data_IF_602745396645
#
_entry.id   IF_602745396645
#
_cell.length_a   1.000
_cell.length_b   1.000
_cell.length_c   1.000
_cell.angle_alpha   90.00
_cell.angle_beta   90.00
_cell.angle_gamma   90.00
#
_symmetry.space_group_name_H-M   'P 1'
#
loop_
_entity.id
_entity.type
_entity.pdbx_description
1 polymer ?
#
# COMPACT_ATOMS: atom_id res chain seq x y z
N UNK A 1 30.07 3.27 18.50
CA UNK A 1 30.79 2.19 16.78
C UNK A 1 32.09 1.25 16.97
N UNK A 2 31.77 0.29 17.39
CA UNK A 2 32.98 -0.55 17.30
C UNK A 2 34.11 -1.26 16.09
N UNK A 3 35.16 -0.96 15.99
CA UNK A 3 35.43 -1.35 15.01
C UNK A 3 36.49 -2.74 15.36
N UNK A 4 36.01 -3.65 14.14
CA UNK A 4 36.96 -4.62 13.88
C UNK A 4 37.69 -4.78 12.53
N UNK A 5 39.20 -5.25 13.36
CA UNK A 5 40.07 -5.50 11.84
C UNK A 5 39.66 -6.62 11.07
N UNK A 6 39.78 -6.80 9.83
CA UNK A 6 39.74 -8.01 9.04
C UNK A 6 41.03 -8.51 8.67
N UNK A 7 40.34 -9.70 8.81
CA UNK A 7 41.50 -10.79 8.74
C UNK A 7 41.59 -10.88 7.16
N UNK A 8 42.90 -11.78 6.86
CA UNK A 8 42.99 -12.25 5.31
C UNK A 8 43.52 -13.40 5.30
N UNK A 9 43.10 -14.49 4.49
CA UNK A 9 43.68 -15.76 4.46
C UNK A 9 43.50 -15.73 2.98
N UNK A 10 44.50 -16.29 1.93
CA UNK A 10 44.27 -16.72 0.57
C UNK A 10 43.91 -15.28 0.01
N UNK A 11 42.50 -15.78 -0.85
CA UNK A 11 41.60 -14.90 -1.24
C UNK A 11 40.66 -14.08 -0.36
N UNK A 12 39.98 -15.00 0.73
CA UNK A 12 38.94 -14.78 1.52
C UNK A 12 39.83 -13.89 1.97
N UNK A 13 38.47 -13.10 3.07
CA UNK A 13 38.55 -11.51 4.05
C UNK A 13 36.91 -12.83 5.21
N UNK A 14 37.85 -12.30 6.63
CA UNK A 14 36.85 -12.59 7.63
C UNK A 14 36.79 -11.50 8.67
N UNK A 15 35.81 -11.69 9.08
CA UNK A 15 35.40 -10.31 10.37
C UNK A 15 34.76 -11.41 11.46
N UNK A 16 35.63 -11.07 12.26
CA UNK A 16 35.29 -11.53 13.51
C UNK A 16 33.78 -10.97 14.49
N UNK A 17 32.87 -11.81 14.35
CA UNK A 17 31.27 -11.34 14.86
C UNK A 17 31.35 -10.69 16.67
N UNK A 18 30.90 -9.82 16.70
CA UNK A 18 30.78 -9.58 18.20
C UNK A 18 30.32 -10.51 18.96
N UNK A 19 31.11 -10.83 19.99
CA UNK A 19 31.18 -12.22 21.53
C UNK A 19 29.69 -11.99 21.63
N UNK A 20 28.93 -10.58 22.44
CA UNK A 20 27.76 -10.18 22.84
C UNK A 20 26.60 -10.91 21.96
N UNK A 21 26.78 -9.80 20.46
CA UNK A 21 25.91 -10.54 19.69
C UNK A 21 25.70 -12.12 19.48
N UNK A 22 26.35 -12.87 19.32
CA UNK A 22 26.42 -13.83 18.88
C UNK A 22 25.85 -14.77 20.27
N UNK A 23 25.86 -14.41 21.49
CA UNK A 23 25.47 -14.78 22.70
C UNK A 23 23.85 -14.77 23.09
N UNK A 24 23.27 -13.23 22.63
CA UNK A 24 22.36 -12.74 22.39
C UNK A 24 21.76 -13.29 21.33
N UNK A 25 21.98 -13.54 20.28
CA UNK A 25 21.62 -14.17 18.84
C UNK A 25 21.66 -15.90 19.07
N UNK A 26 22.08 -16.67 19.87
CA UNK A 26 22.05 -17.78 20.30
C UNK A 26 23.37 -18.82 18.87
N UNK A 27 24.24 -18.10 18.95
CA UNK A 27 25.07 -18.45 17.48
C UNK A 27 26.01 -18.87 17.86
N UNK A 28 26.00 -20.32 17.43
CA UNK A 28 27.17 -21.26 17.47
C UNK A 28 28.03 -21.31 16.80
N UNK A 29 29.00 -22.31 16.93
CA UNK A 29 30.30 -22.34 15.61
C UNK A 29 29.51 -23.53 14.13
N UNK A 30 28.08 -24.07 14.67
CA UNK A 30 27.41 -24.75 13.85
C UNK A 30 26.21 -23.87 13.34
N UNK A 31 26.28 -22.60 13.74
CA UNK A 31 25.24 -21.77 13.03
C UNK A 31 25.73 -21.12 11.87
N UNK A 32 24.56 -20.94 10.73
CA UNK A 32 24.76 -20.25 9.65
C UNK A 32 23.85 -18.84 9.67
N UNK A 33 24.88 -18.02 9.14
CA UNK A 33 24.49 -16.35 8.77
C UNK A 33 23.97 -16.13 7.80
N UNK A 34 23.24 -15.08 7.12
CA UNK A 34 23.08 -14.62 5.92
C UNK A 34 24.09 -13.30 6.01
N UNK A 35 24.47 -13.04 4.87
CA UNK A 35 25.08 -12.30 4.53
C UNK A 35 24.49 -11.25 3.38
N UNK A 36 23.75 -10.00 3.45
CA UNK A 36 23.12 -9.59 2.50
C UNK A 36 23.92 -8.23 2.08
N UNK A 37 24.34 -7.42 1.25
CA UNK A 37 24.72 -6.34 0.90
C UNK A 37 23.40 -5.47 -0.09
N UNK A 38 23.70 -4.42 0.49
CA UNK A 38 22.21 -3.22 0.42
C UNK A 38 22.84 -2.25 -1.06
N UNK A 39 22.10 -1.95 -1.93
CA UNK A 39 22.95 -0.92 -2.97
C UNK A 39 23.40 0.23 -2.72
N UNK A 40 23.64 0.67 -1.64
CA UNK A 40 24.67 1.83 -0.51
C UNK A 40 26.05 1.08 -0.40
N UNK A 41 26.50 -0.60 -0.74
CA UNK A 41 27.44 -1.03 -0.14
C UNK A 41 27.58 -1.37 0.81
N UNK A 42 26.39 -1.35 1.81
CA UNK A 42 26.42 -1.87 3.48
C UNK A 42 26.50 -3.32 3.11
N UNK A 43 27.33 -4.19 4.32
CA UNK A 43 26.94 -5.44 4.46
C UNK A 43 26.49 -5.56 5.69
N UNK A 44 25.32 -6.03 5.84
CA UNK A 44 24.15 -7.06 6.51
C UNK A 44 24.79 -8.42 7.32
N UNK A 45 25.22 -8.44 8.31
CA UNK A 45 24.70 -9.78 8.69
C UNK A 45 23.84 -10.33 9.97
N UNK A 46 22.85 -11.12 9.55
CA UNK A 46 21.81 -11.64 10.11
C UNK A 46 21.92 -13.42 10.57
N UNK A 47 21.02 -13.29 11.76
CA UNK A 47 21.16 -14.84 12.13
C UNK A 47 20.01 -15.64 10.69
N UNK A 48 20.63 -16.86 10.49
CA UNK A 48 19.70 -17.57 10.09
C UNK A 48 18.20 -17.93 10.70
N UNK A 49 17.27 -17.16 10.51
CA UNK A 49 15.63 -17.77 10.76
C UNK A 49 15.16 -18.75 10.47
N UNK A 50 14.97 -19.45 11.77
CA UNK A 50 13.93 -20.78 11.47
C UNK A 50 12.88 -20.23 10.68
N UNK A 51 12.79 -21.50 9.85
CA UNK A 51 11.47 -21.20 8.61
C UNK A 51 10.49 -21.18 9.28
N UNK A 52 10.01 -21.21 10.64
CA UNK A 52 9.31 -21.63 11.10
C UNK A 52 8.32 -20.40 12.47
N UNK A 53 9.07 -19.06 12.37
CA UNK A 53 8.15 -18.16 12.77
C UNK A 53 7.53 -17.74 11.89
N UNK A 54 6.26 -18.23 11.74
CA UNK A 54 5.38 -17.81 10.51
C UNK A 54 4.29 -17.12 11.39
N UNK A 55 4.57 -15.82 11.31
CA UNK A 55 3.70 -14.37 11.49
C UNK A 55 2.34 -14.76 11.98
N UNK A 56 1.57 -15.33 13.15
CA UNK A 56 0.23 -15.59 13.17
C UNK A 56 -0.16 -15.10 13.91
N UNK A 57 -1.34 -14.43 14.29
CA UNK A 57 -1.96 -13.82 14.82
C UNK A 57 -3.45 -14.56 15.11
N UNK A 58 -3.55 -14.64 16.44
CA UNK A 58 -4.59 -15.32 17.35
C UNK A 58 -5.18 -14.28 18.13
N UNK A 59 -6.44 -14.44 18.19
CA UNK A 59 -7.53 -13.09 19.20
C UNK A 59 -9.29 -13.37 19.84
N UNK A 60 -9.06 -13.12 20.83
CA UNK A 60 -10.87 -13.37 20.73
C UNK A 60 -11.19 -11.78 20.48
N UNK A 61 -12.69 -11.80 20.14
CA UNK A 61 -12.97 -10.55 20.04
C UNK A 61 -14.02 -11.03 20.80
N UNK A 62 -14.80 -9.63 22.09
CA UNK A 62 -15.68 -9.96 22.57
C UNK A 62 -17.04 -8.92 21.92
N UNK A 63 -16.56 -8.47 21.21
CA UNK A 63 -17.64 -7.41 20.56
C UNK A 63 -18.39 -8.08 19.12
N UNK A 64 -19.93 -7.72 19.08
CA UNK A 64 -20.53 -8.40 18.23
C UNK A 64 -21.01 -7.26 16.92
N UNK A 65 -20.89 -5.97 17.78
CA UNK A 65 -20.99 -4.80 16.66
C UNK A 65 -19.73 -5.19 15.22
N UNK A 66 -21.14 -4.77 13.98
CA UNK A 66 -20.25 -5.34 12.77
C UNK A 66 -19.03 -4.30 12.66
N UNK A 67 -19.14 -3.39 12.64
CA UNK A 67 -18.09 -2.31 12.29
C UNK A 67 -16.92 -2.82 13.28
N UNK A 68 -16.89 -2.59 13.99
CA UNK A 68 -15.88 -2.76 15.31
C UNK A 68 -15.28 -4.65 14.59
N UNK A 69 -15.50 -5.32 14.31
CA UNK A 69 -15.50 -6.65 13.40
C UNK A 69 -14.83 -6.58 11.77
N UNK A 70 -15.27 -5.92 11.31
CA UNK A 70 -14.90 -5.34 10.20
C UNK A 70 -13.53 -4.52 10.41
N UNK A 71 -13.29 -3.80 11.05
CA UNK A 71 -12.03 -3.07 11.48
C UNK A 71 -11.27 -3.93 11.69
N UNK A 72 -11.24 -4.34 12.91
CA UNK A 72 -10.69 -5.52 13.33
C UNK A 72 -9.94 -6.94 12.49
N UNK A 73 -10.71 -7.44 11.42
CA UNK A 73 -10.21 -8.13 9.86
C UNK A 73 -9.11 -7.31 9.17
N UNK A 74 -9.89 -5.66 8.65
CA UNK A 74 -9.05 -4.98 7.99
C UNK A 74 -7.61 -4.52 8.35
N UNK A 75 -7.54 -4.65 9.81
CA UNK A 75 -6.34 -4.28 10.65
C UNK A 75 -5.16 -5.53 10.73
N UNK A 76 -5.86 -6.16 10.80
CA UNK A 76 -5.61 -7.87 10.89
C UNK A 76 -5.15 -8.30 9.43
N UNK A 77 -5.74 -7.76 8.26
CA UNK A 77 -5.51 -8.30 6.87
C UNK A 77 -3.85 -7.52 6.69
N UNK A 78 -3.66 -6.05 7.06
CA UNK A 78 -2.92 -5.07 6.41
C UNK A 78 -2.14 -5.11 7.39
N UNK A 79 -1.42 -5.73 8.14
CA UNK A 79 -0.60 -5.88 9.01
C UNK A 79 -0.01 -7.60 8.50
N UNK A 80 1.59 -7.18 8.68
CA UNK A 80 2.41 -8.91 7.54
C UNK A 80 2.29 -9.73 8.33
N UNK A 81 1.02 -10.43 8.85
CA UNK A 81 0.85 -11.44 9.66
C UNK A 81 0.73 -12.84 7.85
N UNK A 82 0.96 -14.06 8.52
CA UNK A 82 1.25 -14.68 7.30
C UNK A 82 -0.16 -15.66 7.48
N UNK A 83 -0.81 -15.32 8.83
CA UNK A 83 -2.05 -15.93 9.25
C UNK A 83 -2.66 -15.11 10.27
N UNK A 84 -4.01 -15.17 10.18
CA UNK A 84 -4.82 -14.53 11.26
C UNK A 84 -5.69 -15.15 11.24
N UNK A 85 -6.33 -15.86 13.00
CA UNK A 85 -7.81 -15.97 13.49
C UNK A 85 -8.73 -15.26 13.99
N UNK A 86 -9.71 -14.72 13.97
CA UNK A 86 -10.11 -14.12 14.77
C UNK A 86 -11.41 -15.21 15.59
N UNK A 87 -11.41 -15.12 16.19
CA UNK A 87 -12.56 -15.90 17.44
C UNK A 87 -13.51 -14.87 18.19
N UNK A 88 -14.77 -15.28 17.36
CA UNK A 88 -15.86 -14.39 17.90
C UNK A 88 -16.30 -15.27 19.26
N UNK A 89 -16.91 -14.62 20.59
CA UNK A 89 -17.33 -15.23 21.76
C UNK A 89 -19.00 -15.33 21.41
N UNK A 90 -19.55 -14.77 20.34
CA UNK A 90 -20.97 -14.75 20.30
C UNK A 90 -20.91 -15.34 18.50
N UNK A 91 -21.72 -16.44 18.45
CA UNK A 91 -21.95 -17.05 16.99
C UNK A 91 -22.57 -16.44 16.02
N UNK A 92 -21.89 -15.65 15.27
CA UNK A 92 -22.02 -15.18 13.82
C UNK A 92 -23.33 -15.72 13.12
N UNK A 93 -24.42 -15.00 12.66
CA UNK A 93 -25.59 -15.66 11.99
C UNK A 93 -25.29 -15.78 10.73
N UNK A 94 -25.91 -16.37 9.52
CA UNK A 94 -25.75 -16.49 8.38
C UNK A 94 -25.67 -14.91 7.43
N UNK A 95 -27.10 -13.86 7.83
CA UNK A 95 -26.84 -12.87 7.50
C UNK A 95 -25.91 -11.94 7.97
N UNK A 96 -25.38 -12.00 8.81
CA UNK A 96 -23.86 -11.36 9.53
C UNK A 96 -22.80 -11.58 8.39
N UNK A 97 -22.58 -13.25 8.46
CA UNK A 97 -21.41 -13.55 7.31
C UNK A 97 -21.43 -12.70 6.66
N UNK A 98 -22.68 -12.77 5.54
CA UNK A 98 -22.61 -12.21 4.43
C UNK A 98 -22.99 -10.94 4.16
N UNK A 99 -22.94 -9.80 5.24
CA UNK A 99 -22.67 -8.64 5.84
C UNK A 99 -21.36 -8.32 5.68
N UNK A 100 -20.28 -8.80 6.21
CA UNK A 100 -19.01 -9.25 6.66
C UNK A 100 -18.49 -9.39 5.42
N UNK A 101 -18.57 -10.64 4.31
CA UNK A 101 -18.20 -10.73 3.18
C UNK A 101 -18.39 -9.94 1.97
N UNK A 102 -20.02 -9.21 1.76
CA UNK A 102 -19.77 -8.14 0.93
C UNK A 102 -19.04 -7.11 1.30
N UNK A 103 -19.00 -6.63 2.59
CA UNK A 103 -18.00 -5.27 2.53
C UNK A 103 -16.21 -5.72 2.45
N UNK A 104 -16.40 -6.71 2.38
CA UNK A 104 -14.45 -7.58 2.58
C UNK A 104 -14.38 -8.30 1.18
N UNK A 105 -15.54 -8.13 0.30
CA UNK A 105 -15.20 -8.80 -0.86
C UNK A 105 -14.23 -8.19 -1.87
N UNK A 106 -13.32 -7.15 -1.38
CA UNK A 106 -12.38 -7.04 -2.33
C UNK A 106 -11.09 -7.72 -1.19
N UNK A 107 -11.34 -8.44 -0.15
CA UNK A 107 -10.06 -9.06 0.41
C UNK A 107 -9.87 -10.40 0.27
N UNK A 108 -9.08 -11.14 -0.70
CA UNK A 108 -8.78 -12.53 -0.75
C UNK A 108 -8.30 -13.37 0.32
N UNK A 109 -9.24 -14.57 0.49
CA UNK A 109 -8.61 -15.66 0.81
C UNK A 109 -9.28 -15.26 2.78
N UNK A 110 -10.49 -14.93 2.75
CA UNK A 110 -10.83 -14.59 3.99
C UNK A 110 -12.08 -15.62 4.31
N UNK A 111 -12.26 -16.61 4.94
CA UNK A 111 -12.80 -17.54 5.21
C UNK A 111 -13.52 -17.15 6.61
N UNK A 112 -15.14 -17.01 6.63
CA UNK A 112 -15.51 -17.04 7.76
C UNK A 112 -16.48 -18.21 8.17
N UNK A 113 -16.22 -18.45 9.37
CA UNK A 113 -17.21 -19.47 10.18
C UNK A 113 -17.81 -19.03 10.90
N UNK A 114 -18.56 -19.45 12.12
CA UNK A 114 -20.16 -18.71 12.75
C UNK A 114 -19.36 -18.64 14.27
N UNK A 115 -17.97 -18.98 14.27
CA UNK A 115 -17.33 -18.61 15.63
C UNK A 115 -15.89 -18.13 15.28
N UNK A 116 -15.97 -17.80 13.71
CA UNK A 116 -14.17 -17.47 13.67
C UNK A 116 -14.25 -16.83 12.06
N UNK A 117 -13.32 -16.18 11.95
CA UNK A 117 -12.69 -15.46 10.89
C UNK A 117 -11.29 -15.59 10.57
N UNK A 118 -10.81 -16.66 9.46
CA UNK A 118 -9.48 -17.03 9.53
C UNK A 118 -9.01 -16.00 7.95
N UNK A 119 -7.64 -15.84 8.19
CA UNK A 119 -6.85 -15.46 6.89
C UNK A 119 -6.13 -16.23 6.78
N UNK A 120 -5.44 -17.21 5.27
CA UNK A 120 -4.37 -17.26 5.41
C UNK A 120 -3.49 -16.65 3.88
N UNK A 121 -2.51 -15.51 3.89
CA UNK A 121 -1.95 -15.03 2.84
C UNK A 121 -0.50 -15.88 2.61
N UNK A 122 -0.37 -15.88 1.28
CA UNK A 122 1.21 -16.64 0.71
C UNK A 122 1.36 -15.79 -0.62
N UNK A 123 1.14 -14.61 -0.64
CA UNK A 123 0.92 -13.75 -1.24
C UNK A 123 2.51 -12.79 -1.26
N UNK A 124 3.16 -13.24 -2.02
CA UNK A 124 4.59 -12.27 -2.02
C UNK A 124 3.99 -10.82 -2.65
N UNK A 125 4.06 -9.98 -1.11
CA UNK A 125 3.47 -8.42 -1.64
C UNK A 125 4.53 -7.80 -2.63
N UNK A 126 4.21 -7.05 -3.94
CA UNK A 126 4.83 -6.37 -5.15
C UNK A 126 5.02 -5.21 -4.05
N UNK A 127 6.06 -4.69 -4.60
CA UNK A 127 6.90 -3.40 -4.01
C UNK A 127 5.34 -2.27 -4.19
N UNK A 128 5.21 -1.58 -2.92
CA UNK A 128 4.82 -0.69 -2.87
C UNK A 128 4.21 0.45 -4.24
N UNK A 129 5.44 0.67 -4.87
CA UNK A 129 4.99 1.89 -6.14
C UNK A 129 4.39 1.46 -7.15
N UNK A 130 4.80 0.05 -7.76
CA UNK A 130 4.14 -0.99 -8.61
C UNK A 130 2.58 -1.13 -8.04
N UNK A 131 2.33 -1.41 -7.08
CA UNK A 131 1.08 -1.21 -6.70
C UNK A 131 0.44 0.05 -6.68
N UNK A 132 0.77 0.89 -6.66
CA UNK A 132 0.10 2.53 -6.92
C UNK A 132 0.20 2.70 -8.07
N UNK A 133 1.09 2.44 -9.38
CA UNK A 133 0.88 2.23 -10.54
C UNK A 133 -0.50 1.51 -11.09
N UNK A 134 -0.19 0.62 -10.52
CA UNK A 134 -1.57 -0.34 -10.91
C UNK A 134 -3.30 0.35 -10.53
N UNK A 135 -3.06 0.75 -9.47
CA UNK A 135 -4.41 1.95 -9.00
C UNK A 135 -4.27 2.69 -9.84
N UNK A 136 -3.54 4.16 -10.45
CA UNK A 136 -3.46 4.75 -11.39
C UNK A 136 -4.42 4.17 -12.89
N UNK A 137 -3.69 3.10 -12.76
CA UNK A 137 -4.01 2.32 -14.04
C UNK A 137 -5.73 2.03 -14.06
N UNK A 138 -6.09 1.59 -12.80
CA UNK A 138 -7.26 1.20 -13.04
C UNK A 138 -8.63 2.73 -12.93
N UNK A 139 -8.07 3.62 -12.20
CA UNK A 139 -8.77 4.90 -11.92
C UNK A 139 -8.72 5.20 -13.50
N UNK A 140 -7.74 5.05 -14.43
CA UNK A 140 -7.91 5.76 -15.53
C UNK A 140 -9.20 4.78 -16.23
N UNK A 141 -9.08 3.57 -16.64
CA UNK A 141 -9.62 2.34 -17.04
C UNK A 141 -11.34 2.78 -16.47
N UNK A 142 -11.46 3.32 -15.14
CA UNK A 142 -13.00 3.29 -14.60
C UNK A 142 -13.07 4.89 -15.00
N UNK A 143 -12.86 5.98 -15.07
CA UNK A 143 -12.78 6.91 -16.23
C UNK A 143 -12.91 6.35 -17.05
N UNK A 144 -12.61 6.01 -18.32
CA UNK A 144 -12.77 5.26 -19.86
C UNK A 144 -14.15 4.40 -20.11
N UNK A 145 -14.32 3.80 -18.88
CA UNK A 145 -15.29 2.88 -18.63
C UNK A 145 -16.96 3.79 -18.83
N UNK A 146 -17.07 4.44 -17.46
CA UNK A 146 -17.88 5.51 -17.25
C UNK A 146 -17.87 6.50 -18.58
N UNK A 147 -16.80 6.81 -19.22
CA UNK A 147 -17.47 7.63 -20.49
C UNK A 147 -17.58 6.52 -21.76
N UNK A 148 -17.52 5.63 -21.30
CA UNK A 148 -18.03 4.67 -23.17
C UNK A 148 -19.43 4.22 -22.65
N UNK A 149 -20.06 5.25 -21.39
CA UNK A 149 -20.99 4.76 -20.87
C UNK A 149 -21.44 2.94 -20.61
N UNK A 150 -20.88 2.57 -20.27
CA UNK A 150 -20.96 0.62 -19.47
C UNK A 150 -21.98 1.13 -18.41
N UNK A 151 -21.91 -0.32 -17.72
CA UNK A 151 -22.94 -0.46 -16.63
C UNK A 151 -22.22 -0.12 -15.62
N UNK A 152 -23.22 -0.06 -14.64
CA UNK A 152 -22.45 0.41 -13.40
C UNK A 152 -22.35 -0.61 -12.38
N UNK A 153 -22.42 -1.84 -12.85
CA UNK A 153 -21.99 -2.93 -11.70
C UNK A 153 -20.27 -3.08 -12.07
N UNK A 154 -19.91 -2.70 -13.63
CA UNK A 154 -18.63 -2.81 -13.95
C UNK A 154 -17.72 -1.78 -12.77
N UNK A 155 -18.14 -0.62 -12.89
CA UNK A 155 -17.68 0.39 -12.38
C UNK A 155 -17.44 0.08 -10.81
N UNK A 156 -18.60 -0.18 -10.24
CA UNK A 156 -18.22 -0.56 -9.21
C UNK A 156 -17.66 -2.11 -8.65
N UNK A 157 -17.32 -2.71 -9.47
CA UNK A 157 -16.25 -3.60 -9.30
C UNK A 157 -14.53 -3.26 -9.75
N UNK A 158 -14.57 -1.90 -10.12
CA UNK A 158 -13.22 -1.24 -10.41
C UNK A 158 -12.69 -0.10 -9.39
N UNK A 159 -14.34 0.00 -8.59
CA UNK A 159 -13.73 1.05 -7.23
C UNK A 159 -13.36 0.22 -6.25
N UNK A 160 -14.31 -1.29 -6.35
CA UNK A 160 -13.70 -1.99 -5.25
C UNK A 160 -12.57 -2.64 -4.98
N UNK A 161 -12.25 -2.80 -6.57
CA UNK A 161 -10.72 -3.42 -7.22
C UNK A 161 -9.51 -2.19 -6.80
N UNK A 162 -9.75 -0.89 -6.75
CA UNK A 162 -9.32 0.10 -6.31
C UNK A 162 -9.14 0.02 -4.73
N UNK A 163 -9.70 -0.31 -3.97
CA UNK A 163 -9.74 -0.10 -2.22
C UNK A 163 -8.72 -1.48 -2.13
N UNK A 164 -9.26 -2.24 -2.76
CA UNK A 164 -8.18 -3.46 -2.22
C UNK A 164 -7.03 -2.97 -2.66
N UNK A 165 -6.64 -2.77 -3.90
CA UNK A 165 -4.99 -1.81 -4.26
C UNK A 165 -4.39 -1.03 -3.07
N UNK A 166 -5.49 0.13 -2.55
CA UNK A 166 -5.15 0.70 -1.30
C UNK A 166 -4.50 -0.23 -0.17
N UNK A 167 -5.90 -1.10 -0.07
CA UNK A 167 -5.42 -1.91 1.28
C UNK A 167 -3.68 -2.40 0.92
N UNK A 168 -3.80 -3.17 -0.46
CA UNK A 168 -2.37 -3.79 -0.34
C UNK A 168 -1.23 -3.07 -0.40
N UNK A 169 -1.09 -1.89 -1.05
CA UNK A 169 0.04 -1.15 -1.06
C UNK A 169 0.03 -0.59 0.44
N UNK A 170 -0.92 -0.29 1.79
CA UNK A 170 -0.62 -0.15 3.12
C UNK A 170 -0.20 -1.15 3.38
N UNK A 171 -0.29 -2.54 3.15
CA UNK A 171 0.11 -4.08 3.66
C UNK A 171 1.26 -3.77 3.09
N UNK A 172 1.86 -3.47 2.31
CA UNK A 172 3.20 -3.77 1.67
C UNK A 172 4.03 -2.35 2.35
N UNK A 173 3.41 -1.50 2.09
CA UNK A 173 4.28 -0.29 3.19
C UNK A 173 4.51 -1.15 4.54
N UNK A 174 3.83 -1.33 5.25
CA UNK A 174 3.69 -1.64 7.17
C UNK A 174 4.57 -2.97 7.06
N UNK A 175 4.44 -3.89 5.78
CA UNK A 175 5.51 -5.12 5.61
C UNK A 175 6.89 -4.55 5.19
N UNK A 176 7.27 -3.53 4.75
CA UNK A 176 8.44 -3.13 4.58
C UNK A 176 8.93 -2.42 5.85
N UNK A 177 8.36 -1.38 6.34
CA UNK A 177 8.86 -1.00 7.88
C UNK A 177 9.11 -1.89 9.04
N UNK A 178 8.25 -3.07 9.16
CA UNK A 178 8.43 -3.99 10.05
C UNK A 178 9.46 -4.87 9.52
N UNK A 179 9.74 -5.43 8.54
CA UNK A 179 10.71 -6.58 8.11
C UNK A 179 11.84 -6.47 7.82
N UNK A 180 12.16 -4.96 7.53
CA UNK A 180 13.36 -4.21 6.89
C UNK A 180 13.77 -4.93 5.40
N UNK A 181 12.55 -5.13 5.03
CA UNK A 181 12.94 -6.07 3.51
C UNK A 181 13.75 -4.90 2.82
N UNK A 182 14.62 -5.81 2.05
CA UNK A 182 15.41 -4.93 0.93
C UNK A 182 14.58 -4.26 -0.39
N UNK A 183 13.78 -3.15 0.46
CA UNK A 183 12.47 -2.35 -0.83
C UNK A 183 13.53 -1.60 -1.26
N UNK A 184 13.54 -1.16 -2.58
CA UNK A 184 14.26 -0.38 -3.00
C UNK A 184 14.12 0.86 -2.44
N UNK A 185 12.82 1.36 -2.12
CA UNK A 185 12.00 2.70 -1.83
C UNK A 185 12.64 3.08 -0.08
N UNK A 186 12.92 3.89 -0.05
CA UNK A 186 13.66 4.77 0.99
C UNK A 186 12.06 5.17 2.19
N UNK A 187 12.45 4.65 3.43
CA UNK A 187 10.94 4.97 4.38
C UNK A 187 10.17 6.39 4.32
N UNK A 188 11.11 7.54 3.58
CA UNK A 188 10.21 8.24 3.25
C UNK A 188 9.36 8.25 2.49
N UNK A 189 9.79 7.86 1.01
CA UNK A 189 8.72 7.00 -0.50
C UNK A 189 8.20 6.67 -0.02
N UNK A 190 8.12 5.37 0.76
CA UNK A 190 6.59 4.59 1.44
C UNK A 190 5.66 5.70 2.08
N UNK A 191 6.01 6.84 2.95
CA UNK A 191 5.32 7.87 3.18
C UNK A 191 4.44 8.51 2.26
N UNK A 192 4.99 8.82 1.06
CA UNK A 192 4.20 9.74 0.15
C UNK A 192 3.43 8.75 -1.32
N UNK A 193 3.85 7.44 -1.05
CA UNK A 193 3.17 6.48 -1.45
C UNK A 193 1.97 6.33 -0.96
N UNK A 194 1.83 5.86 0.27
CA UNK A 194 0.43 5.61 1.29
C UNK A 194 -0.14 7.30 1.22
N UNK A 195 0.22 7.93 1.23
CA UNK A 195 -0.66 9.42 0.90
C UNK A 195 -1.05 9.42 -0.32
N UNK A 196 -0.43 8.96 -1.52
CA UNK A 196 -0.91 9.45 -2.71
C UNK A 196 -2.12 8.15 -2.99
N UNK A 197 -1.96 6.75 -2.88
CA UNK A 197 -2.89 5.73 -2.82
C UNK A 197 -4.10 6.53 -2.03
N UNK A 198 -4.34 6.92 -0.96
CA UNK A 198 -5.54 7.32 -0.34
C UNK A 198 -6.18 8.36 -0.89
N UNK A 199 -5.39 9.34 -1.93
CA UNK A 199 -5.79 10.03 -2.81
C UNK A 199 -6.19 9.46 -4.01
N UNK A 200 -6.06 8.55 -4.23
CA UNK A 200 -6.68 7.68 -5.65
C UNK A 200 -7.92 7.16 -5.37
N UNK A 201 -7.92 6.37 -3.46
CA UNK A 201 -8.95 5.97 -3.67
C UNK A 201 -10.16 7.13 -3.39
N UNK A 202 -10.05 7.62 -3.09
CA UNK A 202 -10.94 9.06 -3.03
C UNK A 202 -11.32 9.44 -4.42
N UNK A 203 -10.52 9.83 -5.37
CA UNK A 203 -10.98 9.79 -6.90
C UNK A 203 -11.65 8.75 -7.21
N UNK A 204 -11.34 7.54 -6.85
CA UNK A 204 -12.31 6.42 -7.61
C UNK A 204 -13.63 6.49 -6.71
N UNK A 205 -13.91 6.87 -5.68
CA UNK A 205 -15.00 6.77 -4.80
C UNK A 205 -15.92 8.08 -5.16
N UNK A 206 -15.48 8.86 -5.61
CA UNK A 206 -16.13 10.38 -6.80
C UNK A 206 -15.92 10.26 -7.54
N UNK A 207 -15.39 8.95 -8.72
CA UNK A 207 -16.22 8.60 -10.18
C UNK A 207 -17.44 7.62 -10.11
N UNK A 208 -17.39 7.22 -8.96
CA UNK A 208 -19.04 6.24 -8.93
C UNK A 208 -20.30 7.16 -9.48
N UNK A 209 -19.98 8.65 -8.77
CA UNK A 209 -21.44 9.37 -9.43
C UNK A 209 -21.47 10.31 -10.20
N UNK A 210 -20.44 10.40 -11.16
CA UNK A 210 -19.87 10.91 -11.90
C UNK A 210 -20.47 10.22 -13.45
N UNK A 211 -21.54 11.35 -14.06
CA UNK A 211 -22.05 11.09 -15.43
C UNK A 211 -21.34 10.73 -16.20
N UNK A 212 -21.17 9.84 -17.78
CA UNK A 212 -20.73 10.14 -19.04
C UNK A 212 -20.59 11.04 -19.43
N UNK A 213 -21.28 12.48 -19.39
CA UNK A 213 -20.92 13.67 -20.01
C UNK A 213 -20.31 14.56 -19.49
N UNK A 214 -19.55 13.96 -18.44
CA UNK A 214 -19.00 14.84 -17.35
C UNK A 214 -17.68 14.89 -17.98
N UNK A 215 -17.14 16.21 -18.78
CA UNK A 215 -15.71 17.01 -18.94
C UNK A 215 -14.68 16.69 -17.95
N UNK A 216 -15.18 15.79 -16.89
CA UNK A 216 -14.05 15.63 -15.74
C UNK A 216 -13.33 14.04 -16.12
N UNK A 217 -14.28 13.45 -16.94
CA UNK A 217 -13.32 12.07 -16.81
C UNK A 217 -12.48 12.20 -17.97
N UNK A 218 -12.94 13.57 -18.94
CA UNK A 218 -11.16 13.84 -19.98
C UNK A 218 -10.13 14.41 -19.21
N UNK A 219 -11.06 15.06 -18.69
CA UNK A 219 -9.36 15.47 -16.62
C UNK A 219 -8.16 14.27 -16.50
N UNK A 220 -9.37 13.08 -16.09
CA UNK A 220 -8.86 12.78 -15.19
C UNK A 220 -7.99 11.52 -16.05
N UNK A 221 -8.86 11.18 -17.17
CA UNK A 221 -7.59 10.04 -18.16
C UNK A 221 -6.27 11.01 -18.93
N UNK A 222 -6.31 12.27 -18.96
CA UNK A 222 -4.82 12.92 -18.85
C UNK A 222 -4.04 12.85 -17.33
N UNK A 223 -4.91 13.56 -16.65
CA UNK A 223 -3.91 13.38 -15.23
C UNK A 223 -3.68 12.37 -14.86
N UNK A 224 -4.32 11.12 -15.06
CA UNK A 224 -3.82 9.85 -14.80
C UNK A 224 -2.03 9.49 -15.75
N UNK A 225 -2.38 9.98 -16.08
CA UNK A 225 -0.94 9.67 -17.49
C UNK A 225 -0.24 10.34 -17.09
N UNK A 226 -0.42 11.67 -16.71
CA UNK A 226 0.71 12.70 -16.29
C UNK A 226 1.40 12.33 -14.68
N UNK A 227 0.19 12.03 -14.19
CA UNK A 227 1.04 11.30 -12.83
C UNK A 227 1.80 10.06 -13.21
N UNK A 228 1.19 9.16 -13.79
CA UNK A 228 2.39 8.12 -13.97
C UNK A 228 3.86 8.44 -14.87
N UNK A 229 3.88 9.68 -15.86
CA UNK A 229 4.99 9.93 -15.84
C UNK A 229 5.92 10.88 -14.75
N UNK A 230 5.02 11.48 -14.49
CA UNK A 230 5.62 12.17 -12.88
C UNK A 230 6.12 11.22 -11.99
N UNK A 231 5.68 10.17 -11.39
CA UNK A 231 6.27 9.22 -10.45
C UNK A 231 7.24 8.64 -10.85
N UNK A 232 7.08 8.35 -12.70
CA UNK A 232 8.50 7.35 -13.34
C UNK A 232 9.71 8.66 -13.23
N UNK A 233 9.49 9.70 -13.24
CA UNK A 233 10.50 10.53 -13.38
C UNK A 233 10.50 11.80 -12.66
N UNK A 234 10.25 11.75 -10.77
CA UNK A 234 9.94 12.13 -10.14
C UNK A 234 11.23 13.63 -9.91
N UNK A 235 11.20 14.63 -10.59
CA UNK A 235 11.99 16.44 -10.48
C UNK A 235 11.45 18.05 -10.29
N UNK A 236 11.52 18.42 -9.99
CA UNK A 236 11.16 20.00 -10.02
C UNK A 236 10.30 20.39 -11.28
N UNK A 237 10.81 20.02 -12.15
CA UNK A 237 10.12 20.74 -14.00
C UNK A 237 9.25 19.49 -13.75
N UNK A 238 8.81 18.06 -13.76
CA UNK A 238 7.85 16.86 -14.09
C UNK A 238 6.74 17.53 -12.86
N UNK A 239 6.98 17.75 -12.14
CA UNK A 239 5.92 18.10 -10.85
C UNK A 239 5.04 19.56 -11.33
N UNK A 240 6.05 20.73 -11.48
CA UNK A 240 5.47 21.73 -12.07
C UNK A 240 4.73 21.96 -13.29
N UNK A 241 4.92 21.21 -13.70
CA UNK A 241 4.16 20.66 -15.31
C UNK A 241 2.74 20.40 -14.50
N UNK A 242 3.19 19.21 -13.81
CA UNK A 242 1.77 18.55 -12.99
C UNK A 242 0.89 19.47 -12.28
N UNK A 243 1.52 19.93 -11.34
CA UNK A 243 0.53 21.15 -10.62
C UNK A 243 0.24 22.52 -11.63
N UNK A 244 0.39 23.00 -12.64
CA UNK A 244 0.40 23.76 -13.79
C UNK A 244 -0.75 23.37 -14.78
N UNK A 245 -1.22 22.16 -14.87
CA UNK A 245 -2.24 21.86 -15.11
C UNK A 245 -3.06 21.47 -14.44
N UNK A 246 -3.13 20.84 -13.19
CA UNK A 246 -4.21 20.81 -12.51
C UNK A 246 -4.70 22.39 -12.01
N UNK A 247 -3.87 23.42 -11.88
CA UNK A 247 -4.51 24.51 -11.12
C UNK A 247 -5.07 25.69 -12.37
N UNK A 248 -5.00 24.83 -13.55
CA UNK A 248 -6.11 25.36 -14.93
C UNK A 248 -7.25 24.94 -14.45
N UNK A 249 -7.30 23.48 -14.02
CA UNK A 249 -8.46 22.95 -14.18
C UNK A 249 -9.75 23.43 -12.40
N UNK A 250 -8.93 24.05 -11.47
CA UNK A 250 -9.58 24.11 -10.28
C UNK A 250 -10.89 25.25 -10.18
N UNK A 251 -10.94 26.21 -11.41
CA UNK A 251 -11.31 27.40 -11.40
C UNK A 251 -13.49 26.94 -11.93
N UNK A 252 -13.42 25.87 -11.41
CA UNK A 252 -15.20 25.51 -11.64
C UNK A 252 -15.87 25.89 -10.47
N UNK A 253 -16.78 26.84 -10.30
CA UNK A 253 -18.08 26.86 -9.62
C UNK A 253 -19.17 25.98 -9.81
N UNK A 254 -19.56 25.73 -8.53
CA UNK A 254 -20.24 24.91 -8.14
C UNK A 254 -21.66 25.67 -8.01
N UNK A 255 -22.34 24.37 -8.88
CA UNK A 255 -23.85 24.94 -9.27
C UNK A 255 -24.72 23.70 -9.26
N UNK A 256 -24.34 22.57 -9.21
CA UNK A 256 -24.92 21.10 -9.22
C UNK A 256 -24.39 20.07 -8.69
N UNK A 257 -25.27 18.96 -8.39
CA UNK A 257 -24.20 17.81 -8.38
C UNK A 257 -23.01 17.47 -8.89
N UNK A 258 -23.06 17.99 -10.55
CA UNK A 258 -22.18 17.25 -11.28
C UNK A 258 -21.02 18.07 -11.27
N UNK A 259 -20.69 19.40 -11.35
CA UNK A 259 -20.09 20.27 -10.34
C UNK A 259 -19.31 20.24 -9.21
N UNK A 260 -20.15 19.58 -8.15
CA UNK A 260 -19.77 19.34 -7.07
C UNK A 260 -18.87 18.00 -7.00
N UNK A 261 -19.20 17.06 -7.72
CA UNK A 261 -18.12 16.75 -8.37
C UNK A 261 -16.97 16.64 -8.86
N UNK A 262 -17.13 17.16 -9.42
CA UNK A 262 -15.88 17.62 -10.48
C UNK A 262 -14.84 18.42 -10.00
N UNK A 263 -15.29 19.47 -8.43
CA UNK A 263 -14.80 20.04 -7.55
C UNK A 263 -14.07 19.49 -6.99
N UNK A 264 -14.55 18.41 -6.28
CA UNK A 264 -14.00 17.18 -5.27
C UNK A 264 -12.98 16.58 -6.71
N UNK A 265 -13.10 15.95 -7.72
CA UNK A 265 -12.04 15.50 -8.32
C UNK A 265 -10.52 16.95 -8.61
N UNK A 266 -10.89 17.83 -8.52
CA UNK A 266 -9.54 18.62 -8.58
C UNK A 266 -9.22 19.08 -8.02
N UNK A 267 -9.47 19.22 -6.38
CA UNK A 267 -9.55 19.09 -5.00
C UNK A 267 -8.33 18.40 -4.66
N UNK A 268 -8.76 16.90 -5.15
CA UNK A 268 -7.71 15.64 -4.62
C UNK A 268 -6.50 15.63 -5.99
N UNK A 269 -6.42 15.92 -6.92
CA UNK A 269 -5.86 15.88 -7.73
C UNK A 269 -4.99 16.83 -7.69
N UNK A 270 -5.35 18.41 -6.97
CA UNK A 270 -4.55 19.45 -6.32
C UNK A 270 -3.35 18.98 -5.31
N UNK A 271 -4.30 18.43 -4.53
CA UNK A 271 -3.42 17.51 -2.75
C UNK A 271 -2.59 16.77 -3.25
N UNK A 272 -2.64 15.71 -4.82
CA UNK A 272 -1.84 14.81 -5.00
C UNK A 272 -0.60 16.07 -5.87
N UNK A 273 -0.32 17.06 -5.98
CA UNK A 273 0.35 17.76 -6.55
C UNK A 273 1.12 18.57 -5.49
N UNK A 274 0.60 19.08 -4.43
CA UNK A 274 1.41 19.02 -3.07
C UNK A 274 2.32 18.22 -2.51
N UNK A 275 1.25 17.23 -2.21
CA UNK A 275 2.13 15.63 -1.76
C UNK A 275 3.37 15.50 -2.81
N UNK A 276 3.19 15.92 -4.06
CA UNK A 276 4.46 15.47 -5.13
C UNK A 276 5.36 16.45 -5.05
N UNK A 277 5.49 17.57 -4.96
CA UNK A 277 5.76 18.65 -4.57
C UNK A 277 6.58 18.50 -2.98
N UNK A 278 5.93 18.30 -2.12
CA UNK A 278 7.03 17.67 -0.90
C UNK A 278 7.55 16.58 -1.25
N UNK A 279 7.52 15.49 -1.72
CA UNK A 279 8.43 14.75 -2.28
C UNK A 279 9.76 15.23 -3.14
N UNK A 280 9.33 15.88 -3.81
CA UNK A 280 10.77 16.58 -4.82
C UNK A 280 11.66 16.99 -3.73
N UNK A 281 10.75 18.01 -2.72
CA UNK A 281 11.99 18.57 -1.95
C UNK A 281 12.76 17.87 -1.24
N UNK A 282 11.87 16.91 -0.71
CA UNK A 282 12.62 15.83 0.85
C UNK A 282 13.41 15.10 -0.38
N UNK A 283 13.65 14.23 -1.07
CA UNK A 283 14.59 14.29 -1.91
C UNK A 283 15.49 15.00 -1.97
N UNK A 284 15.67 16.19 -2.23
CA UNK A 284 16.65 17.29 -2.25
C UNK A 284 17.48 17.38 -1.11
N UNK A 285 16.98 17.50 0.17
CA UNK A 285 17.38 17.11 1.49
C UNK A 285 18.19 16.43 1.48
N UNK A 286 17.52 14.98 1.11
CA UNK A 286 18.00 13.85 1.44
C UNK A 286 19.47 13.58 0.75
N UNK A 287 20.24 13.84 0.14
CA UNK A 287 21.21 13.73 -0.65
C UNK A 287 22.84 13.91 0.18
#
# INVERSE_FOLDING_TARGET
MESRKIQKSGTTFYVYLPALWCREQNITTNSVVFLKQNPRGDLIIEKKKQEDDQLSLSFELKDTNHEVINKFIVASYINPVKKFEIKFNEKLNPKQILEHKKILSGLELLDFEEDKVYCQTTLSLGDPDILLFTMIRKINSMASFIKKGTTFELIERYEMEIDKCNLLVNKSIISSLMHKKDSKLRHVELFYIGHISKMLEQIADTLINIKKSNPVLDDILKQMKNLEIVLENLNEKSVSSYIKSISRLENVKVKDSKTFYQKRVYSVLGHIGETLADWVITKKIDV
#
